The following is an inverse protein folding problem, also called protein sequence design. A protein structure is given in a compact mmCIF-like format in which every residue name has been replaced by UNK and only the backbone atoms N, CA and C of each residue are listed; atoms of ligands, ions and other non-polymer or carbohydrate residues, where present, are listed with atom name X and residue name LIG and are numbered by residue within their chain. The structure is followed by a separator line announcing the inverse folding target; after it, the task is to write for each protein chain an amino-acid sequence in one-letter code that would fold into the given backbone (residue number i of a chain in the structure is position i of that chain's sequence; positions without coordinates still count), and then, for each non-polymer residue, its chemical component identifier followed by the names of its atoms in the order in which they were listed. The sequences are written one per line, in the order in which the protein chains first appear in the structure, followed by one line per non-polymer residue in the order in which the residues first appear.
data_IF_219616999516
#
_entry.id   IF_219616999516
#
_cell.length_a   1.000
_cell.length_b   1.000
_cell.length_c   1.000
_cell.angle_alpha   90.00
_cell.angle_beta   90.00
_cell.angle_gamma   90.00
#
_symmetry.space_group_name_H-M   'P 1'
#
loop_
_entity.id
_entity.type
_entity.pdbx_description
1 polymer ?
#
# COMPACT_ATOMS: atom_id res chain seq x y z
N UNK A 1 -2.53 -22.39 -24.44
CA UNK A 1 -2.68 -20.71 -23.84
C UNK A 1 -1.89 -20.15 -23.06
N UNK A 2 -1.86 -18.92 -23.10
CA UNK A 2 -0.93 -17.93 -22.12
C UNK A 2 -1.90 -17.11 -21.03
N UNK A 3 -1.10 -16.96 -19.57
CA UNK A 3 -1.63 -16.20 -18.80
C UNK A 3 -0.72 -15.31 -18.58
N UNK A 4 -0.97 -13.90 -19.08
CA UNK A 4 -0.07 -12.57 -18.54
C UNK A 4 -0.55 -12.27 -17.48
N UNK A 5 0.43 -11.58 -16.53
CA UNK A 5 0.48 -10.62 -15.54
C UNK A 5 1.24 -9.40 -16.45
N UNK A 6 -0.16 -8.84 -16.69
CA UNK A 6 -0.06 -7.47 -17.51
C UNK A 6 0.60 -6.23 -16.20
N UNK A 7 0.07 -5.91 -15.05
CA UNK A 7 0.32 -5.60 -13.79
C UNK A 7 -0.03 -5.77 -12.57
N UNK A 8 0.62 -5.26 -11.20
CA UNK A 8 0.26 -5.85 -10.31
C UNK A 8 -1.59 -5.87 -9.77
N UNK A 9 -2.15 -5.29 -10.99
CA UNK A 9 -3.82 -5.34 -10.58
C UNK A 9 -4.23 -6.21 -11.75
N UNK A 10 -3.63 -6.75 -12.60
CA UNK A 10 -4.69 -6.92 -14.10
C UNK A 10 -3.74 -8.22 -14.47
N UNK A 11 -4.64 -9.60 -14.94
CA UNK A 11 -4.16 -10.76 -15.43
C UNK A 11 -4.85 -10.96 -16.58
N UNK A 12 -4.18 -10.93 -17.63
CA UNK A 12 -5.34 -11.92 -18.85
C UNK A 12 -4.61 -12.89 -19.10
N UNK A 13 -5.82 -14.02 -19.67
CA UNK A 13 -5.55 -15.32 -20.53
C UNK A 13 -5.85 -14.68 -21.97
N UNK A 14 -4.88 -15.57 -22.75
CA UNK A 14 -5.17 -15.56 -24.12
C UNK A 14 -5.17 -16.89 -24.45
N UNK A 15 -5.83 -17.04 -25.80
CA UNK A 15 -6.30 -18.38 -26.75
C UNK A 15 -4.38 -18.70 -27.31
N UNK A 16 -4.61 -19.67 -28.05
CA UNK A 16 -3.44 -20.13 -29.09
C UNK A 16 -3.49 -18.64 -29.82
N UNK A 17 -1.93 -19.28 -30.86
CA UNK A 17 -1.51 -18.52 -31.97
C UNK A 17 -2.92 -18.87 -32.95
N UNK A 18 -3.72 -17.50 -33.46
CA UNK A 18 -5.00 -17.99 -34.47
C UNK A 18 -4.23 -18.17 -35.90
N UNK A 19 -4.50 -18.65 -37.19
CA UNK A 19 -4.08 -18.49 -38.29
C UNK A 19 -3.87 -17.06 -38.88
N UNK A 20 -4.47 -16.04 -38.37
CA UNK A 20 -4.13 -14.51 -38.72
C UNK A 20 -3.03 -13.98 -37.97
N UNK A 21 -2.38 -14.70 -36.91
CA UNK A 21 -1.21 -14.55 -36.29
C UNK A 21 -1.57 -13.44 -34.91
N UNK A 22 -2.86 -13.29 -34.88
CA UNK A 22 -2.98 -12.96 -33.32
C UNK A 22 -3.76 -13.77 -32.37
N UNK A 23 -4.08 -13.14 -31.21
CA UNK A 23 -4.51 -14.33 -29.98
C UNK A 23 -5.78 -13.20 -29.10
N UNK A 24 -7.05 -14.12 -29.31
CA UNK A 24 -7.93 -13.44 -28.48
C UNK A 24 -7.66 -13.67 -27.14
N UNK A 25 -8.19 -12.46 -26.53
CA UNK A 25 -8.29 -12.14 -24.78
C UNK A 25 -9.75 -13.06 -24.33
N UNK A 26 -9.32 -14.28 -23.91
CA UNK A 26 -10.55 -15.00 -23.24
C UNK A 26 -11.04 -14.46 -22.00
N UNK A 27 -9.97 -14.23 -21.32
CA UNK A 27 -10.61 -13.19 -19.88
C UNK A 27 -9.74 -12.26 -19.36
N UNK A 28 -10.20 -11.09 -19.08
CA UNK A 28 -9.61 -10.64 -18.04
C UNK A 28 -9.92 -10.34 -16.63
N UNK A 29 -8.68 -10.13 -16.09
CA UNK A 29 -9.01 -10.36 -14.29
C UNK A 29 -8.48 -9.16 -13.58
N UNK A 30 -9.32 -8.51 -13.01
CA UNK A 30 -8.45 -7.10 -12.33
C UNK A 30 -9.15 -7.15 -10.81
N UNK A 31 -7.90 -6.78 -9.92
CA UNK A 31 -7.79 -7.04 -8.83
C UNK A 31 -8.98 -5.90 -7.58
N UNK A 32 -9.81 -5.94 -7.36
CA UNK A 32 -10.88 -5.53 -6.73
C UNK A 32 -10.09 -4.70 -4.58
N UNK A 33 -9.58 -3.81 -4.93
CA UNK A 33 -8.75 -3.02 -4.15
C UNK A 33 -9.56 -2.01 -3.16
N UNK A 34 -8.86 -2.00 -2.16
CA UNK A 34 -9.54 -0.73 -0.92
C UNK A 34 -8.85 0.93 -1.71
N UNK A 35 -8.79 2.06 -1.08
CA UNK A 35 -8.27 2.83 -2.37
C UNK A 35 -7.45 3.88 -1.00
N UNK A 36 -6.47 3.91 -0.93
CA UNK A 36 -5.77 5.01 -0.71
C UNK A 36 -4.94 5.71 -1.61
N UNK A 37 -5.22 7.38 -1.18
CA UNK A 37 -4.42 8.25 -2.23
C UNK A 37 -3.29 8.81 -1.58
N UNK A 38 -1.91 8.22 -1.86
CA UNK A 38 -0.91 8.56 -1.75
C UNK A 38 0.04 10.24 -1.57
N UNK A 39 0.52 10.69 -1.12
CA UNK A 39 0.73 11.75 -0.87
C UNK A 39 -0.60 13.09 -0.94
N UNK A 40 -1.56 12.23 -0.83
CA UNK A 40 -2.88 13.63 -0.23
C UNK A 40 -2.69 13.17 1.69
N UNK A 41 -3.38 14.89 1.54
CA UNK A 41 -3.64 15.13 3.32
C UNK A 41 -5.14 14.06 3.38
N UNK A 42 -5.11 13.80 4.54
CA UNK A 42 -6.41 13.25 5.34
C UNK A 42 -6.45 13.85 6.61
N UNK A 43 -7.78 13.97 6.83
CA UNK A 43 -8.38 14.52 8.37
C UNK A 43 -7.84 13.45 8.88
N UNK A 44 -7.78 13.63 10.29
CA UNK A 44 -7.37 12.53 11.71
C UNK A 44 -8.39 11.28 11.31
N UNK A 45 -9.89 11.41 11.17
CA UNK A 45 -10.40 10.19 11.58
C UNK A 45 -10.53 9.39 10.09
N UNK A 46 -10.47 10.05 8.86
CA UNK A 46 -10.15 9.54 7.56
C UNK A 46 -9.27 8.76 7.56
N UNK A 47 -8.03 9.39 8.04
CA UNK A 47 -6.56 8.60 8.15
C UNK A 47 -6.66 7.31 8.87
N UNK A 48 -7.12 7.12 10.18
CA UNK A 48 -7.26 6.27 10.90
C UNK A 48 -8.15 4.92 10.26
N UNK A 49 -9.21 5.67 9.60
CA UNK A 49 -10.16 4.37 9.08
C UNK A 49 -9.56 3.68 7.84
N UNK A 50 -8.35 5.19 7.28
CA UNK A 50 -7.61 4.13 5.73
C UNK A 50 -6.64 3.31 6.16
N UNK A 51 -5.96 3.81 6.98
CA UNK A 51 -5.09 2.86 7.76
C UNK A 51 -5.42 1.19 8.22
N UNK A 52 -6.63 1.17 8.88
CA UNK A 52 -7.03 -0.01 9.25
C UNK A 52 -8.07 -0.70 7.77
N UNK A 53 -8.39 -0.18 7.26
CA UNK A 53 -9.18 -0.61 5.67
C UNK A 53 -8.15 -0.95 4.41
N UNK A 54 -7.09 -0.25 4.36
CA UNK A 54 -5.83 -0.40 3.27
C UNK A 54 -4.90 -0.54 3.42
N UNK A 55 -4.48 -1.58 5.08
CA UNK A 55 -2.73 -1.93 5.59
C UNK A 55 -3.10 -3.08 6.19
N UNK A 56 -1.96 -4.07 5.34
CA UNK A 56 -2.53 -5.16 6.20
C UNK A 56 -2.00 -4.70 8.01
N UNK A 57 -2.29 -5.53 8.91
CA UNK A 57 -1.51 -5.35 10.68
C UNK A 57 -0.19 -5.49 10.77
N UNK A 58 0.61 -4.79 10.82
CA UNK A 58 1.82 -4.69 11.73
C UNK A 58 2.32 -3.69 12.59
N UNK A 59 3.30 -4.05 13.28
CA UNK A 59 3.66 -3.47 14.51
C UNK A 59 4.22 -1.87 13.98
N UNK A 60 4.66 -1.65 13.00
CA UNK A 60 4.82 -0.21 12.51
C UNK A 60 3.77 0.53 12.16
N UNK A 61 2.20 -0.25 11.25
CA UNK A 61 1.17 0.40 11.33
C UNK A 61 0.49 0.96 12.38
N UNK A 62 0.56 -0.50 13.70
CA UNK A 62 -0.25 0.35 15.17
C UNK A 62 0.90 1.35 15.24
N UNK A 63 1.82 1.45 15.66
CA UNK A 63 2.87 2.83 15.32
C UNK A 63 2.45 4.03 14.85
N UNK A 64 2.14 4.50 13.74
CA UNK A 64 1.76 5.02 12.85
C UNK A 64 0.25 5.63 13.13
N UNK A 65 -0.40 4.35 13.31
CA UNK A 65 -2.08 4.79 14.30
C UNK A 65 -2.27 5.41 16.03
N UNK A 66 -1.37 4.77 16.51
CA UNK A 66 -1.25 5.45 17.61
C UNK A 66 -0.80 7.15 17.23
N UNK A 67 0.25 6.97 16.72
CA UNK A 67 0.38 8.50 16.71
C UNK A 67 -0.40 9.48 16.08
N UNK A 68 -1.24 9.03 15.29
CA UNK A 68 -2.20 9.47 14.69
C UNK A 68 -3.27 9.66 15.34
N UNK A 69 -3.87 9.05 16.16
CA UNK A 69 -5.08 9.14 17.05
C UNK A 69 -4.16 9.81 18.60
N UNK A 70 -3.39 10.17 18.53
CA UNK A 70 -2.96 10.96 20.00
C UNK A 70 -2.25 12.29 19.71
N UNK A 71 -2.50 12.78 18.45
CA UNK A 71 -1.88 14.22 17.71
C UNK A 71 -3.01 15.12 17.86
N UNK A 72 -3.17 16.12 18.86
CA UNK A 72 -3.77 17.12 18.69
C UNK A 72 -3.44 18.52 18.54
N UNK A 73 -4.19 19.16 18.44
CA UNK A 73 -4.64 20.60 17.77
C UNK A 73 -4.26 21.41 18.75
N UNK A 74 -3.01 22.07 19.24
CA UNK A 74 -2.86 22.58 20.27
C UNK A 74 -2.12 24.00 19.88
N UNK A 75 -2.27 24.86 19.59
CA UNK A 75 -1.75 26.29 19.44
C UNK A 75 0.04 26.49 19.75
N UNK A 76 0.50 25.23 20.32
CA UNK A 76 1.47 25.02 21.30
C UNK A 76 2.56 23.96 20.38
N UNK A 77 1.73 23.13 19.66
CA UNK A 77 2.29 22.14 18.74
C UNK A 77 3.22 22.77 18.19
N UNK A 78 4.96 22.20 18.49
CA UNK A 78 6.04 22.52 17.72
C UNK A 78 6.30 21.46 17.00
N UNK A 79 6.30 21.62 15.61
CA UNK A 79 6.52 20.98 14.71
C UNK A 79 7.80 21.53 14.29
N UNK A 80 8.60 20.14 14.44
CA UNK A 80 9.55 20.49 13.78
C UNK A 80 10.42 19.17 12.87
N UNK A 81 10.73 19.61 12.04
CA UNK A 81 11.05 19.17 10.38
C UNK A 81 12.64 19.07 10.11
N UNK A 82 13.37 18.12 10.06
CA UNK A 82 14.88 18.25 9.97
C UNK A 82 14.63 17.78 8.28
N UNK A 83 14.32 17.51 7.76
CA UNK A 83 13.75 17.08 6.42
C UNK A 83 14.08 15.52 6.56
N UNK A 84 14.15 14.21 7.31
CA UNK A 84 14.29 12.97 7.10
C UNK A 84 12.96 12.74 8.42
N UNK A 85 13.72 13.12 9.68
CA UNK A 85 12.76 13.15 10.77
C UNK A 85 11.35 14.43 11.34
N UNK A 86 10.41 13.94 11.99
CA UNK A 86 9.31 14.80 12.61
C UNK A 86 8.92 14.50 13.90
N UNK A 87 9.31 15.84 14.22
CA UNK A 87 8.68 15.47 15.88
C UNK A 87 7.65 16.40 16.47
N UNK A 88 6.80 16.16 16.94
CA UNK A 88 6.03 16.55 17.45
C UNK A 88 4.86 15.91 18.71
N UNK A 89 4.43 17.01 18.60
CA UNK A 89 3.57 17.13 20.26
C UNK A 89 2.44 16.13 20.51
N UNK A 90 2.57 14.98 21.68
CA UNK A 90 1.28 14.09 21.42
C UNK A 90 0.64 14.27 22.82
N UNK A 91 -0.62 13.74 22.42
CA UNK A 91 -1.02 13.48 24.40
C UNK A 91 -0.89 12.13 24.69
N UNK A 92 -0.73 12.41 26.08
CA UNK A 92 -0.34 10.54 26.57
C UNK A 92 -1.57 10.74 27.82
N UNK A 93 -2.29 9.82 27.74
CA UNK A 93 -3.52 10.00 28.59
C UNK A 93 -4.26 10.95 28.60
N UNK A 94 -5.14 11.18 29.91
CA UNK A 94 -6.00 12.43 29.98
C UNK A 94 -5.14 14.15 29.56
N UNK A 95 -3.67 13.98 29.90
CA UNK A 95 -3.77 15.50 30.72
C UNK A 95 -1.93 15.59 30.06
N UNK A 96 -1.23 14.52 29.77
CA UNK A 96 0.25 14.28 29.74
C UNK A 96 0.41 14.45 28.26
N UNK A 97 1.31 15.45 27.88
CA UNK A 97 1.78 15.67 26.31
C UNK A 97 3.62 15.79 26.31
N UNK A 98 3.29 14.80 25.50
CA UNK A 98 4.75 14.32 25.13
C UNK A 98 5.38 14.64 23.77
N UNK A 99 6.74 14.72 23.42
CA UNK A 99 7.36 15.00 22.63
C UNK A 99 7.90 13.71 22.06
N UNK A 100 7.12 12.97 20.97
CA UNK A 100 7.48 11.58 19.89
C UNK A 100 7.98 11.71 18.49
N UNK A 101 8.93 10.95 18.32
CA UNK A 101 9.62 11.59 17.37
C UNK A 101 9.28 10.36 16.55
N UNK A 102 8.64 10.55 15.38
CA UNK A 102 8.46 9.69 14.07
C UNK A 102 9.50 9.32 13.04
N UNK A 103 9.61 7.51 13.45
CA UNK A 103 11.05 7.01 12.62
C UNK A 103 10.07 7.69 10.94
N UNK A 104 11.05 7.90 10.16
CA UNK A 104 11.09 7.78 8.87
C UNK A 104 11.97 7.11 8.34
N UNK A 105 11.70 6.44 7.10
CA UNK A 105 10.43 6.25 6.55
C UNK A 105 10.05 4.93 7.11
N UNK A 106 8.72 4.75 7.19
CA UNK A 106 7.61 3.78 8.08
C UNK A 106 7.32 2.78 6.95
N UNK A 107 7.62 1.12 7.40
CA UNK A 107 7.39 0.08 6.64
C UNK A 107 5.97 -0.14 6.81
N UNK A 108 5.15 -0.28 5.67
CA UNK A 108 3.73 -0.68 5.71
C UNK A 108 3.58 -1.92 4.51
N UNK A 109 2.25 -2.59 4.66
CA UNK A 109 2.05 -3.54 3.92
C UNK A 109 0.66 -2.85 3.71
N UNK A 110 0.21 -2.39 2.25
CA UNK A 110 -0.84 -1.88 1.90
C UNK A 110 -0.95 -2.98 1.04
N UNK A 111 -2.88 -2.93 0.55
CA UNK A 111 -3.71 -3.81 -0.31
C UNK A 111 -4.02 -3.23 -1.73
N UNK A 112 -2.71 -3.42 -2.29
CA UNK A 112 -2.70 -2.99 -3.75
C UNK A 112 -2.37 -4.58 -4.73
N UNK A 113 -2.20 -5.63 -4.59
CA UNK A 113 -2.69 -6.23 -5.27
C UNK A 113 -3.81 -7.79 -5.17
N UNK A 114 -3.62 -8.46 -5.59
CA UNK A 114 -4.48 -9.75 -6.20
C UNK A 114 -4.31 -10.31 -4.17
N UNK A 115 -6.04 -10.22 -3.42
CA UNK A 115 -5.34 -10.63 -2.30
C UNK A 115 -4.62 -12.32 -1.73
N UNK A 116 -5.27 -13.39 -2.53
CA UNK A 116 -4.53 -14.80 -2.66
C UNK A 116 -2.88 -14.05 -2.85
N UNK A 117 -2.78 -13.29 -2.94
CA UNK A 117 -1.44 -13.06 -2.92
C UNK A 117 -0.51 -12.39 -1.64
N UNK A 118 0.53 -12.39 -1.35
CA UNK A 118 1.92 -11.90 -0.56
C UNK A 118 1.75 -10.24 -0.91
N UNK A 119 1.36 -9.11 -0.15
CA UNK A 119 1.01 -7.77 -0.58
C UNK A 119 2.79 -7.51 -0.07
N UNK A 120 2.98 -6.73 -1.37
CA UNK A 120 4.89 -6.42 -0.78
C UNK A 120 4.18 -5.16 -0.11
N UNK A 121 5.76 -5.10 1.06
CA UNK A 121 5.72 -4.72 1.59
C UNK A 121 6.39 -2.82 1.19
N UNK A 122 6.42 -1.76 1.52
CA UNK A 122 6.63 -0.55 0.87
C UNK A 122 7.32 0.23 1.94
N UNK A 123 8.18 1.07 1.78
CA UNK A 123 9.10 2.57 2.65
C UNK A 123 7.64 3.65 2.31
N UNK A 124 7.40 4.49 3.75
CA UNK A 124 6.37 5.28 3.39
C UNK A 124 7.20 6.60 4.59
N UNK A 125 7.65 7.66 4.05
CA UNK A 125 7.29 8.71 4.54
C UNK A 125 5.93 9.14 5.38
N UNK A 126 5.95 9.68 6.56
CA UNK A 126 4.67 10.00 7.17
C UNK A 126 4.70 11.67 7.65
N UNK A 127 4.11 12.53 7.22
CA UNK A 127 3.99 13.50 7.03
C UNK A 127 2.84 14.06 7.75
N UNK A 128 2.53 15.02 9.21
CA UNK A 128 1.91 15.82 9.67
C UNK A 128 2.00 17.25 9.39
N UNK A 129 1.13 17.45 8.65
CA UNK A 129 1.12 19.16 8.51
C UNK A 129 -0.40 20.02 9.30
N UNK A 130 -0.07 21.10 9.62
CA UNK A 130 -1.00 21.83 10.44
C UNK A 130 -1.90 22.58 9.40
N UNK A 131 -3.17 22.20 9.44
CA UNK A 131 -4.15 22.83 8.25
C UNK A 131 -4.87 24.46 9.16
N UNK A 132 -5.80 25.34 8.15
CA UNK A 132 -6.31 26.19 8.81
C UNK A 132 -6.80 25.95 10.39
N UNK A 133 -6.45 26.66 11.20
CA UNK A 133 -6.83 26.59 12.44
C UNK A 133 -6.42 25.64 13.66
N UNK A 134 -5.27 24.55 12.71
CA UNK A 134 -4.83 24.06 13.56
C UNK A 134 -4.43 22.81 13.30
N UNK A 135 -6.12 22.52 12.82
CA UNK A 135 -6.38 21.11 12.90
C UNK A 135 -5.23 20.48 11.85
N UNK A 136 -4.88 19.12 12.33
CA UNK A 136 -3.91 18.10 12.03
C UNK A 136 -4.40 17.58 10.75
N UNK A 137 -3.35 17.48 9.71
CA UNK A 137 -3.79 16.49 8.34
C UNK A 137 -2.43 15.41 8.49
N UNK A 138 -3.03 14.25 7.84
CA UNK A 138 -1.66 13.34 7.97
C UNK A 138 -1.70 12.86 6.33
N UNK A 139 -0.45 12.38 6.01
CA UNK A 139 -0.16 11.88 4.90
C UNK A 139 0.97 10.82 5.01
N UNK A 140 0.45 9.77 3.41
CA UNK A 140 2.14 8.74 3.21
C UNK A 140 2.26 9.41 2.39
N UNK A 141 3.88 9.53 2.03
CA UNK A 141 4.20 9.55 0.99
C UNK A 141 5.28 8.29 0.80
N UNK A 142 4.91 7.84 -0.93
CA UNK A 142 5.51 6.63 -1.05
C UNK A 142 7.46 6.76 -1.28
N UNK A 143 8.19 6.00 -0.61
CA UNK A 143 9.45 6.33 -0.23
C UNK A 143 10.30 5.10 -1.16
N UNK A 144 9.78 4.11 -1.80
CA UNK A 144 9.85 2.65 -2.11
C UNK A 144 10.74 2.90 -3.69
N UNK A 145 10.57 4.17 -3.94
CA UNK A 145 11.03 4.46 -5.75
C UNK A 145 9.79 3.18 -6.70
N UNK A 146 8.81 2.66 -6.33
CA UNK A 146 8.03 1.93 -7.25
C UNK A 146 8.27 0.60 -7.43
N UNK A 147 9.40 0.47 -6.36
CA UNK A 147 9.50 -0.81 -6.47
C UNK A 147 8.64 -2.26 -6.09
N UNK A 148 7.81 -1.87 -5.39
CA UNK A 148 6.60 -2.75 -5.30
C UNK A 148 5.75 -3.50 -6.69
N UNK A 149 6.07 -2.37 -7.43
CA UNK A 149 5.33 -2.76 -8.69
C UNK A 149 5.74 -3.92 -8.82
N UNK A 150 6.93 -4.26 -9.56
CA UNK A 150 7.78 -5.77 -9.78
C UNK A 150 7.62 -6.78 -8.69
N UNK A 151 7.53 -6.52 -7.14
CA UNK A 151 7.22 -7.35 -6.45
C UNK A 151 6.01 -7.91 -6.90
N UNK A 152 5.27 -6.59 -6.65
CA UNK A 152 3.72 -8.00 -7.27
C UNK A 152 3.28 -8.26 -8.70
N UNK A 153 4.06 -8.11 -9.32
CA UNK A 153 4.07 -8.60 -10.87
C UNK A 153 4.53 -10.12 -10.49
N UNK A 154 5.56 -10.55 -9.81
CA UNK A 154 6.37 -11.65 -9.26
C UNK A 154 5.57 -12.40 -8.53
N UNK A 155 5.49 -11.86 -7.71
CA UNK A 155 4.16 -12.89 -6.68
C UNK A 155 3.23 -13.33 -7.19
N UNK A 156 2.53 -12.53 -8.00
CA UNK A 156 1.05 -12.92 -9.19
C UNK A 156 1.44 -13.52 -9.72
N UNK A 157 2.63 -13.58 -10.35
CA UNK A 157 3.26 -14.87 -11.92
C UNK A 157 3.36 -16.35 -11.05
N UNK A 158 4.18 -16.24 -9.49
CA UNK A 158 4.40 -17.74 -8.75
C UNK A 158 3.28 -18.14 -8.02
N UNK A 159 2.40 -16.91 -7.47
CA UNK A 159 0.93 -17.83 -7.05
C UNK A 159 0.65 -17.99 -8.18
N UNK A 160 0.29 -17.82 -9.47
CA UNK A 160 -0.20 -18.34 -10.77
C UNK A 160 0.49 -19.90 -11.05
N UNK A 161 1.91 -19.89 -11.31
CA UNK A 161 2.59 -20.84 -11.09
C UNK A 161 2.62 -21.92 -10.22
N UNK A 162 1.67 -21.82 -8.77
CA UNK A 162 2.17 -22.80 -8.02
C UNK A 162 0.94 -23.62 -8.04
N UNK A 163 -0.57 -22.37 -8.13
CA UNK A 163 -1.73 -22.87 -7.51
C UNK A 163 -2.41 -23.34 -9.38
N UNK A 164 -1.53 -24.11 -10.49
CA UNK A 164 -1.71 -24.75 -11.38
C UNK A 164 -0.79 -25.89 -11.67
N UNK A 165 0.00 -26.14 -10.67
CA UNK A 165 1.36 -26.98 -11.24
C UNK A 165 0.27 -28.09 -11.20
N UNK A 166 -0.33 -28.36 -10.75
CA UNK A 166 -0.89 -30.28 -10.72
C UNK A 166 -2.39 -30.46 -11.68
N UNK A 167 -2.54 -29.33 -12.44
CA UNK A 167 -3.53 -29.53 -13.17
C UNK A 167 -3.18 -30.27 -14.44
N UNK A 168 -4.76 -30.82 -14.83
CA UNK A 168 -4.24 -31.63 -16.08
C UNK A 168 -3.89 -30.46 -17.74
N UNK A 169 -3.00 -30.92 -18.43
CA UNK A 169 -2.56 -30.58 -19.13
C UNK A 169 -1.79 -28.98 -19.15
N UNK A 170 -1.14 -28.80 -17.66
CA UNK A 170 0.11 -27.53 -17.36
C UNK A 170 0.71 -26.84 -18.29
N UNK A 171 1.08 -28.27 -19.34
CA UNK A 171 2.45 -27.89 -20.20
C UNK A 171 1.79 -27.40 -21.57
N UNK A 172 0.82 -27.13 -21.49
CA UNK A 172 0.14 -26.23 -22.49
C UNK A 172 -0.64 -24.95 -22.04
N UNK A 173 -0.19 -24.41 -21.02
CA UNK A 173 -0.53 -23.26 -20.42
C UNK A 173 1.34 -22.75 -20.00
N UNK A 174 1.63 -21.12 -20.86
CA UNK A 174 2.48 -20.59 -20.50
C UNK A 174 2.02 -19.48 -19.31
N UNK A 175 2.99 -19.15 -18.76
CA UNK A 175 2.65 -17.65 -17.54
C UNK A 175 4.04 -16.94 -17.55
N UNK A 176 3.48 -15.85 -17.92
CA UNK A 176 4.45 -15.10 -18.63
C UNK A 176 3.98 -13.33 -17.83
N UNK A 177 5.14 -12.33 -17.33
CA UNK A 177 4.70 -10.81 -16.49
C UNK A 177 5.50 -10.31 -17.15
#
# INVERSE_FOLDING_TARGET
MIIQVVSATKVLLYSGLLPERDRETLFEVNARLPRFEYDREYDQESFLVSMQACFAPSDEREDVTKVASNIVSTQEATFSDDGISQQVVMKTGVTKKENAIIPNPVRLIPYRTFLEVEQPESEFVFRITEGRGGVPFFKLVAADGGRWEAVAVDNVKSYLVEALADIPNREQITIIA
#
